data_IF_926642928185
#
_entry.id   IF_926642928185
#
_cell.length_a   1.000
_cell.length_b   1.000
_cell.length_c   1.000
_cell.angle_alpha   90.00
_cell.angle_beta   90.00
_cell.angle_gamma   90.00
#
_symmetry.space_group_name_H-M   'P 1'
#
loop_
_entity.id
_entity.type
_entity.pdbx_description
1 polymer ?
#
# COMPACT_ATOMS: atom_id res chain seq x y z
N UNK A 1 11.13 -16.31 4.73
CA UNK A 1 9.72 -15.80 5.05
C UNK A 1 9.42 -15.95 4.11
N UNK A 2 8.11 -16.27 3.96
CA UNK A 2 7.03 -16.66 2.47
C UNK A 2 6.75 -15.45 1.97
N UNK A 3 6.69 -15.33 0.71
CA UNK A 3 6.52 -14.34 -0.20
C UNK A 3 7.74 -13.58 -0.85
N UNK A 4 8.90 -14.55 -0.49
CA UNK A 4 9.88 -13.99 -0.88
C UNK A 4 9.92 -13.68 -3.16
N UNK A 5 8.97 -14.84 -3.65
CA UNK A 5 8.45 -14.65 -4.77
C UNK A 5 7.89 -12.91 -5.32
N UNK A 6 6.64 -12.30 -4.24
CA UNK A 6 6.14 -11.38 -4.15
C UNK A 6 7.15 -10.06 -4.08
N UNK A 7 8.34 -10.62 -3.25
CA UNK A 7 8.97 -9.40 -2.82
C UNK A 7 10.11 -9.32 -4.02
N UNK A 8 10.23 -10.17 -4.85
CA UNK A 8 11.34 -9.99 -6.14
C UNK A 8 10.11 -9.50 -6.83
N UNK A 9 9.31 -9.93 -7.49
CA UNK A 9 8.15 -8.93 -8.28
C UNK A 9 8.26 -7.27 -8.08
N UNK A 10 7.91 -6.87 -6.56
CA UNK A 10 8.17 -5.87 -5.88
C UNK A 10 9.46 -4.91 -6.01
N UNK A 11 10.48 -5.69 -5.84
CA UNK A 11 11.80 -5.16 -6.14
C UNK A 11 12.27 -4.54 -7.74
N UNK A 12 11.91 -5.86 -8.62
CA UNK A 12 11.43 -5.63 -9.81
C UNK A 12 10.94 -4.35 -10.58
N UNK A 13 9.75 -4.40 -10.30
CA UNK A 13 9.06 -3.12 -10.37
C UNK A 13 9.82 -1.86 -10.27
N UNK A 14 10.05 -1.70 -8.74
CA UNK A 14 10.44 -0.50 -8.97
C UNK A 14 11.62 -0.39 -9.31
N UNK A 15 12.92 -0.84 -9.73
CA UNK A 15 13.61 -0.81 -10.67
C UNK A 15 13.19 -0.36 -11.77
N UNK A 16 12.27 -0.71 -12.52
CA UNK A 16 11.98 -0.59 -13.87
C UNK A 16 11.05 0.71 -13.72
N UNK A 17 10.15 1.11 -12.77
CA UNK A 17 9.74 2.50 -12.32
C UNK A 17 11.17 3.19 -12.07
N UNK A 18 12.07 3.41 -11.35
CA UNK A 18 13.43 4.03 -11.21
C UNK A 18 13.91 4.35 -12.49
N UNK A 19 13.98 3.31 -13.82
CA UNK A 19 14.38 3.74 -15.12
C UNK A 19 13.71 4.61 -16.04
N UNK A 20 12.37 4.70 -15.90
CA UNK A 20 11.19 5.63 -16.52
C UNK A 20 11.19 6.89 -15.57
N UNK A 21 11.93 6.83 -14.21
CA UNK A 21 11.66 8.15 -13.22
C UNK A 21 12.92 8.93 -13.71
N UNK A 22 14.07 7.90 -13.89
CA UNK A 22 14.97 8.88 -14.43
C UNK A 22 15.24 9.43 -15.60
N UNK A 23 14.51 8.66 -16.92
CA UNK A 23 14.01 9.12 -17.81
C UNK A 23 12.83 10.18 -18.36
N UNK A 24 11.96 10.54 -16.83
CA UNK A 24 10.72 11.38 -17.03
C UNK A 24 9.80 11.52 -17.85
N UNK A 25 9.67 10.05 -18.20
CA UNK A 25 9.03 8.92 -19.27
C UNK A 25 7.61 8.53 -18.32
N UNK A 26 5.96 8.11 -18.96
CA UNK A 26 5.55 7.86 -18.47
C UNK A 26 5.85 6.18 -18.54
N UNK A 27 6.00 5.35 -17.66
CA UNK A 27 5.94 3.57 -17.92
C UNK A 27 5.24 3.41 -19.07
N UNK A 28 5.37 2.07 -19.65
CA UNK A 28 4.43 1.58 -20.64
C UNK A 28 2.58 1.07 -19.91
N UNK A 29 2.60 0.64 -18.54
CA UNK A 29 1.49 0.08 -18.05
C UNK A 29 0.72 1.87 -17.87
N UNK A 30 1.22 2.72 -17.86
CA UNK A 30 0.31 3.93 -17.59
C UNK A 30 0.00 4.48 -18.95
N UNK A 31 0.71 4.58 -20.10
CA UNK A 31 0.45 4.62 -21.57
C UNK A 31 -0.45 4.27 -22.00
N UNK A 32 -0.32 2.30 -21.36
CA UNK A 32 -1.68 1.29 -22.13
C UNK A 32 -2.88 1.52 -21.59
N UNK A 33 -2.74 2.27 -20.02
CA UNK A 33 -3.82 2.39 -19.47
C UNK A 33 -4.75 3.52 -19.97
N UNK A 34 -3.89 4.57 -20.20
CA UNK A 34 -4.57 6.33 -20.28
C UNK A 34 -4.11 6.87 -19.68
N UNK A 35 -3.37 6.65 -18.61
CA UNK A 35 -2.84 7.49 -17.32
C UNK A 35 -2.13 8.38 -17.64
N UNK A 36 -2.28 10.04 -17.39
CA UNK A 36 -1.72 11.15 -17.69
C UNK A 36 -0.29 10.74 -16.59
N UNK A 37 0.24 10.33 -15.89
CA UNK A 37 0.93 10.45 -15.52
C UNK A 37 3.13 10.11 -15.66
N UNK A 38 3.35 10.68 -14.66
CA UNK A 38 4.76 9.84 -14.47
C UNK A 38 5.37 9.17 -13.45
N UNK A 39 6.82 8.47 -12.97
CA UNK A 39 6.81 7.92 -11.72
C UNK A 39 7.41 9.60 -11.58
N UNK A 40 7.14 9.91 -10.06
CA UNK A 40 7.53 10.99 -9.18
C UNK A 40 9.18 11.12 -8.80
N UNK A 41 9.75 12.11 -9.38
CA UNK A 41 11.32 12.39 -8.37
C UNK A 41 11.49 12.98 -7.23
N UNK A 42 11.31 12.60 -6.19
CA UNK A 42 11.40 13.21 -5.21
C UNK A 42 12.58 12.65 -4.07
N UNK A 43 13.16 13.74 -3.64
CA UNK A 43 14.86 13.51 -3.10
C UNK A 43 14.38 12.38 -1.75
N UNK A 44 12.99 12.75 -0.98
CA UNK A 44 12.77 11.30 0.21
C UNK A 44 12.39 10.53 -0.09
N UNK A 45 12.15 10.10 -1.49
CA UNK A 45 11.04 8.61 -2.17
C UNK A 45 11.91 7.62 -1.44
N UNK A 46 13.69 7.42 -1.70
CA UNK A 46 14.43 6.15 -1.19
C UNK A 46 13.97 5.52 0.07
N UNK A 47 14.03 7.35 0.72
CA UNK A 47 13.66 7.06 2.20
C UNK A 47 12.45 6.38 2.50
N UNK A 48 11.11 6.93 1.58
CA UNK A 48 9.97 6.45 2.05
C UNK A 48 9.73 5.11 1.49
N UNK A 49 10.26 4.57 0.68
CA UNK A 49 10.11 3.23 0.06
C UNK A 49 10.50 2.27 1.35
N UNK A 50 11.57 2.88 2.34
CA UNK A 50 12.49 1.85 2.89
C UNK A 50 11.33 1.48 4.16
N UNK A 51 11.11 -0.03 4.21
CA UNK A 51 10.18 -0.64 5.07
C UNK A 51 10.49 -0.16 6.84
N UNK A 52 11.29 0.03 7.38
CA UNK A 52 12.47 0.77 8.95
C UNK A 52 12.12 2.15 8.65
N UNK A 53 12.01 3.16 7.43
CA UNK A 53 11.96 4.30 7.99
C UNK A 53 10.63 4.93 7.32
N UNK A 54 10.22 4.51 5.83
CA UNK A 54 9.13 5.00 5.72
C UNK A 54 8.21 6.48 5.63
N UNK A 55 7.38 6.86 4.73
CA UNK A 55 7.17 8.43 5.71
C UNK A 55 6.44 8.17 6.72
N UNK A 56 7.10 9.55 7.61
CA UNK A 56 7.05 9.01 9.21
C UNK A 56 6.27 10.80 9.53
N UNK A 57 5.21 10.69 10.63
CA UNK A 57 5.32 11.92 11.51
C UNK A 57 4.46 11.69 12.54
N UNK A 58 5.32 12.77 13.31
CA UNK A 58 4.29 12.87 14.85
C UNK A 58 3.49 13.04 14.71
N UNK A 59 1.85 12.61 15.08
CA UNK A 59 0.77 13.21 15.23
C UNK A 59 0.76 13.89 16.94
N UNK A 60 0.61 15.13 16.90
CA UNK A 60 0.73 15.77 18.23
C UNK A 60 -0.49 15.45 18.98
N UNK A 61 -1.41 15.40 18.60
CA UNK A 61 -2.80 15.10 19.47
C UNK A 61 -2.62 14.11 19.93
N UNK A 62 -1.95 13.07 19.53
CA UNK A 62 -1.97 11.51 20.47
C UNK A 62 -0.42 11.12 20.81
N UNK A 63 0.45 12.39 20.63
CA UNK A 63 2.47 11.71 20.91
C UNK A 63 2.56 10.04 20.03
N UNK A 64 1.29 9.81 19.07
CA UNK A 64 2.26 8.88 18.43
C UNK A 64 3.42 9.19 17.27
N UNK A 65 4.27 8.94 17.32
CA UNK A 65 4.95 8.67 15.65
C UNK A 65 4.16 7.46 15.03
N UNK A 66 3.85 7.49 14.06
CA UNK A 66 3.25 7.16 13.00
C UNK A 66 3.99 6.78 11.54
N UNK A 67 4.46 5.39 11.04
CA UNK A 67 5.15 5.90 9.53
C UNK A 67 4.24 4.33 8.56
N UNK A 68 4.54 4.46 7.38
CA UNK A 68 4.33 3.75 6.20
C UNK A 68 5.34 3.89 5.06
N UNK A 69 5.45 2.84 4.75
CA UNK A 69 6.64 1.97 3.79
C UNK A 69 5.62 2.39 2.01
N UNK A 70 5.66 3.54 1.53
CA UNK A 70 5.15 2.97 -0.07
C UNK A 70 5.96 2.76 -1.08
N UNK A 71 5.20 1.89 -2.15
CA UNK A 71 6.22 1.73 -3.22
C UNK A 71 6.62 2.22 -4.40
N UNK A 72 5.58 3.18 -4.73
CA UNK A 72 6.04 4.78 -5.39
C UNK A 72 5.29 5.65 -4.98
N UNK A 73 5.50 6.66 -6.29
CA UNK A 73 4.66 8.05 -6.35
C UNK A 73 4.78 8.57 -7.77
N UNK A 74 3.74 8.88 -8.19
CA UNK A 74 3.32 9.24 -9.47
C UNK A 74 3.15 10.83 -9.40
N UNK A 75 3.27 11.51 -10.63
CA UNK A 75 3.07 12.75 -10.69
C UNK A 75 1.97 12.67 -11.51
N UNK A 76 0.82 13.16 -11.71
CA UNK A 76 -0.46 13.70 -13.04
C UNK A 76 0.46 15.06 -13.97
N UNK A 77 0.60 14.44 -14.93
CA UNK A 77 1.45 15.48 -15.76
C UNK A 77 0.29 17.34 -16.24
N UNK A 78 -1.27 16.88 -16.01
CA UNK A 78 -1.69 18.35 -16.08
C UNK A 78 -1.80 18.95 -14.67
N UNK A 79 -2.23 18.28 -13.57
CA UNK A 79 -2.16 19.39 -12.22
C UNK A 79 -1.02 19.34 -11.67
N UNK A 80 -0.04 18.40 -11.74
CA UNK A 80 1.31 18.42 -11.14
C UNK A 80 0.57 17.45 -9.53
N UNK A 81 -0.60 17.13 -9.28
CA UNK A 81 -0.80 16.14 -7.81
C UNK A 81 -0.10 14.95 -7.94
N UNK A 82 0.38 14.38 -6.83
CA UNK A 82 1.03 13.33 -6.71
C UNK A 82 -0.08 12.00 -6.21
N UNK A 83 0.17 11.05 -6.82
CA UNK A 83 -0.76 10.02 -6.94
C UNK A 83 0.11 8.73 -6.10
N UNK A 84 -0.44 7.87 -5.72
CA UNK A 84 0.23 6.72 -4.59
C UNK A 84 0.05 5.53 -5.17
N UNK A 85 1.35 5.26 -5.56
CA UNK A 85 1.03 3.79 -6.48
C UNK A 85 1.57 2.44 -5.60
N UNK A 86 0.94 1.06 -5.16
CA UNK A 86 1.03 0.95 -4.66
C UNK A 86 0.87 -1.29 -5.25
N UNK A 87 2.05 -1.52 -4.84
CA UNK A 87 2.48 -2.87 -5.92
C UNK A 87 2.14 -4.08 -5.16
N UNK A 88 1.32 -4.56 -5.76
CA UNK A 88 0.71 -6.04 -5.35
C UNK A 88 1.19 -6.99 -6.19
N UNK A 89 1.14 -8.37 -5.68
CA UNK A 89 1.43 -9.66 -6.75
C UNK A 89 0.39 -11.08 -6.46
N UNK A 90 0.00 -11.60 -6.39
CA UNK A 90 -0.52 -13.06 -6.40
C UNK A 90 -0.74 -13.78 -7.44
N UNK A 91 -0.95 -15.10 -7.38
CA UNK A 91 -1.24 -16.36 -8.76
C UNK A 91 -2.52 -16.86 -8.30
N UNK A 92 -4.14 -16.39 -8.59
CA UNK A 92 -4.91 -16.64 -8.50
C UNK A 92 -5.78 -17.08 -9.99
N UNK A 93 -6.46 -18.43 -10.16
CA UNK A 93 -7.51 -17.91 -11.63
C UNK A 93 -8.20 -16.94 -11.49
N UNK A 94 -8.45 -16.37 -12.86
CA UNK A 94 -8.93 -15.14 -13.12
C UNK A 94 -8.53 -13.99 -12.62
N UNK A 95 -9.54 -12.82 -13.14
CA UNK A 95 -8.75 -11.63 -12.66
C UNK A 95 -8.73 -10.86 -11.34
N UNK A 96 -7.71 -9.57 -11.72
CA UNK A 96 -7.36 -9.65 -10.30
C UNK A 96 -8.55 -8.23 -10.02
N UNK A 97 -9.06 -8.01 -8.70
CA UNK A 97 -9.85 -7.07 -7.91
C UNK A 97 -9.14 -6.49 -6.71
N UNK A 98 -9.74 -5.12 -5.77
CA UNK A 98 -9.87 -4.87 -4.83
C UNK A 98 -10.82 -5.05 -3.89
N UNK A 99 -12.04 -5.92 -4.34
CA UNK A 99 -13.36 -5.96 -3.82
C UNK A 99 -13.75 -7.04 -2.71
N UNK A 100 -12.69 -7.74 -2.88
CA UNK A 100 -12.95 -9.06 -1.38
C UNK A 100 -12.75 -8.17 -0.21
N UNK A 101 -13.15 -8.88 0.92
CA UNK A 101 -13.44 -8.48 2.30
C UNK A 101 -12.04 -7.70 2.65
N UNK A 102 -11.04 -8.99 2.54
CA UNK A 102 -9.61 -9.01 3.50
C UNK A 102 -9.03 -7.82 2.28
N UNK A 103 -9.27 -7.67 1.15
CA UNK A 103 -8.60 -6.29 0.06
C UNK A 103 -9.11 -5.05 1.33
N UNK A 104 -9.75 -4.69 1.93
CA UNK A 104 -10.24 -3.67 2.90
C UNK A 104 -8.89 -3.02 3.40
N UNK A 105 -8.13 -4.59 3.73
CA UNK A 105 -6.61 -3.66 4.23
C UNK A 105 -5.86 -3.15 3.41
N UNK A 106 -5.87 -3.53 1.91
CA UNK A 106 -5.54 -2.34 0.69
C UNK A 106 -5.67 -1.35 0.74
N UNK A 107 -7.06 -1.18 1.07
CA UNK A 107 -7.51 0.39 0.48
C UNK A 107 -7.30 1.31 2.24
N UNK A 108 -7.37 0.61 3.25
CA UNK A 108 -6.36 1.33 4.41
C UNK A 108 -5.54 1.71 4.13
N UNK A 109 -4.66 0.63 3.70
CA UNK A 109 -2.86 1.00 3.39
C UNK A 109 -3.11 2.09 2.42
N UNK A 110 -3.43 2.44 1.30
CA UNK A 110 -3.55 3.26 0.69
C UNK A 110 -3.97 4.38 0.88
N UNK A 111 -5.33 4.44 1.77
CA UNK A 111 -5.75 5.58 2.62
C UNK A 111 -4.85 6.31 3.46
N UNK A 112 -4.01 5.35 4.35
CA UNK A 112 -2.78 6.06 5.36
C UNK A 112 -1.99 6.44 4.69
N UNK A 113 -1.23 5.51 3.29
CA UNK A 113 -0.20 6.45 3.30
C UNK A 113 -0.42 7.89 2.09
N UNK A 114 -2.01 8.30 1.61
CA UNK A 114 -2.38 9.82 1.08
C UNK A 114 -2.24 10.33 2.05
N UNK A 115 -2.97 10.17 3.75
CA UNK A 115 -2.62 10.80 4.89
C UNK A 115 -1.31 10.99 5.33
N UNK A 116 -0.62 9.98 5.28
CA UNK A 116 1.08 10.79 5.40
C UNK A 116 1.81 11.49 4.87
N UNK A 117 1.57 11.15 3.67
CA UNK A 117 2.41 12.23 2.35
C UNK A 117 1.45 13.52 2.64
N UNK A 118 0.27 13.60 2.57
CA UNK A 118 -0.65 15.18 2.73
C UNK A 118 0.29 15.89 3.87
N UNK A 119 0.86 15.08 5.20
CA UNK A 119 1.14 15.65 6.40
C UNK A 119 2.84 15.97 6.25
N UNK A 120 3.71 15.67 5.24
CA UNK A 120 4.79 15.84 4.29
C UNK A 120 4.84 17.59 3.58
N UNK A 121 3.21 18.14 3.73
CA UNK A 121 3.16 19.34 2.77
C UNK A 121 2.45 19.04 1.36
N UNK A 122 2.70 17.77 0.78
CA UNK A 122 2.40 17.39 -0.44
C UNK A 122 0.62 17.71 -0.87
N UNK A 123 0.28 18.38 -2.21
CA UNK A 123 -0.86 17.93 -2.51
C UNK A 123 -0.82 16.62 -3.63
N UNK A 124 -1.47 15.65 -2.28
CA UNK A 124 -1.96 14.69 -3.16
C UNK A 124 -2.83 14.01 -3.59
N UNK A 125 -3.09 13.56 -4.50
CA UNK A 125 -4.92 12.95 -5.12
C UNK A 125 -5.71 11.86 -4.35
N UNK A 126 -6.80 12.19 -4.48
CA UNK A 126 -7.78 10.97 -3.41
C UNK A 126 -7.64 9.79 -4.85
N UNK A 127 -7.57 10.02 -5.98
CA UNK A 127 -6.91 8.92 -6.96
C UNK A 127 -5.45 7.86 -6.40
N UNK A 128 -5.31 6.92 -6.26
CA UNK A 128 -4.21 5.74 -6.03
C UNK A 128 -4.56 4.80 -7.07
N UNK A 129 -3.30 3.77 -7.08
CA UNK A 129 -3.14 2.72 -8.02
C UNK A 129 -2.77 2.11 -7.68
N UNK A 130 -3.56 0.58 -7.91
CA UNK A 130 -2.65 -0.62 -7.37
C UNK A 130 -1.97 -1.35 -8.72
N UNK A 131 -0.78 -1.44 -8.93
CA UNK A 131 -0.23 -1.97 -9.57
C UNK A 131 -0.23 -3.64 -9.47
N UNK A 132 -1.19 -4.63 -9.98
CA UNK A 132 -1.40 -5.67 -9.08
C UNK A 132 -0.92 -6.76 -10.86
N UNK A 133 0.01 -7.33 -9.91
CA UNK A 133 0.46 -8.37 -11.26
C UNK A 133 0.27 -9.99 -10.72
N UNK A 134 -1.05 -10.19 -11.46
CA UNK A 134 -1.25 -11.94 -11.35
C UNK A 134 -0.15 -13.12 -12.04
N UNK A 135 0.07 -14.12 -11.35
CA UNK A 135 0.82 -14.98 -12.28
C UNK A 135 0.42 -15.39 -12.26
N UNK A 136 0.63 -16.09 -13.91
CA UNK A 136 -0.17 -17.25 -14.86
C UNK A 136 -0.03 -18.55 -14.27
N UNK A 137 -0.92 -19.39 -14.05
CA UNK A 137 -1.05 -20.77 -13.76
C UNK A 137 -1.56 -21.67 -15.21
N UNK A 138 -1.84 -20.86 -15.99
CA UNK A 138 -2.93 -20.97 -17.39
C UNK A 138 -1.89 -21.59 -18.16
N UNK A 139 -0.75 -21.75 -18.06
CA UNK A 139 0.62 -22.23 -18.96
C UNK A 139 0.22 -23.65 -19.21
N UNK A 140 0.75 -24.21 -20.32
CA UNK A 140 1.53 -25.52 -20.64
C UNK A 140 2.54 -26.03 -19.75
N UNK A 141 3.27 -25.03 -19.46
CA UNK A 141 4.92 -25.52 -18.88
C UNK A 141 5.21 -24.18 -17.98
N UNK A 142 6.57 -24.24 -17.73
CA UNK A 142 6.82 -23.25 -16.33
C UNK A 142 7.98 -22.88 -16.89
N UNK A 143 9.16 -23.34 -17.94
CA UNK A 143 9.89 -23.00 -18.65
C UNK A 143 10.99 -22.36 -17.90
N UNK A 144 11.52 -22.24 -16.67
CA UNK A 144 12.05 -21.63 -15.52
C UNK A 144 11.69 -19.66 -15.72
N UNK A 145 10.29 -19.68 -16.09
CA UNK A 145 9.58 -18.35 -16.06
C UNK A 145 8.05 -18.19 -15.68
N UNK A 146 7.94 -17.14 -14.99
CA UNK A 146 6.70 -16.69 -14.09
C UNK A 146 6.17 -15.53 -14.95
N UNK A 147 5.32 -15.83 -15.81
CA UNK A 147 4.57 -14.89 -16.40
C UNK A 147 3.46 -13.93 -15.68
N UNK A 148 3.44 -13.42 -16.05
CA UNK A 148 2.36 -12.05 -15.46
C UNK A 148 1.07 -11.37 -16.13
N UNK A 149 -0.41 -11.61 -15.76
CA UNK A 149 -1.25 -10.33 -16.34
C UNK A 149 -1.16 -9.32 -15.13
N UNK A 150 -0.67 -7.96 -15.98
CA UNK A 150 -0.75 -6.58 -14.66
C UNK A 150 -2.08 -6.07 -15.45
N UNK A 151 -2.49 -5.67 -14.23
CA UNK A 151 -3.81 -4.68 -14.41
C UNK A 151 -3.20 -3.56 -13.33
N UNK A 152 -3.66 -1.96 -13.68
CA UNK A 152 -3.70 -1.33 -13.22
C UNK A 152 -5.19 -0.82 -12.26
N UNK A 153 -5.78 -0.65 -11.16
CA UNK A 153 -6.41 -0.90 -10.37
C UNK A 153 -6.37 0.08 -9.99
N UNK A 154 -7.83 1.26 -10.18
CA UNK A 154 -7.61 2.98 -9.78
C UNK A 154 -8.71 2.56 -8.11
N UNK A 155 -8.14 3.13 -7.19
CA UNK A 155 -8.99 3.71 -6.25
C UNK A 155 -8.74 4.80 -6.08
N UNK A 156 -10.29 5.49 -5.56
CA UNK A 156 -10.23 6.96 -4.78
C UNK A 156 -10.46 6.30 -3.20
N UNK A 157 -9.48 7.06 -2.35
CA UNK A 157 -9.11 7.17 -1.06
C UNK A 157 -9.62 7.99 -0.39
N UNK A 158 -9.83 7.71 1.08
CA UNK A 158 -10.68 8.53 2.30
C UNK A 158 -10.24 8.34 3.12
N UNK A 159 -9.10 9.38 3.45
CA UNK A 159 -8.39 9.19 4.44
C UNK A 159 -9.15 10.11 5.93
N UNK A 160 -10.52 9.97 6.03
CA UNK A 160 -11.74 10.59 7.14
C UNK A 160 -11.40 9.72 8.21
N UNK A 161 -11.11 8.71 8.09
CA UNK A 161 -11.68 7.49 9.13
C UNK A 161 -9.92 7.52 10.03
N UNK A 162 -9.01 8.40 9.56
CA UNK A 162 -7.52 8.63 10.16
C UNK A 162 -7.48 8.84 11.69
N UNK A 163 -7.60 10.22 11.71
CA UNK A 163 -8.15 11.12 13.18
C UNK A 163 -8.84 10.25 14.23
N UNK A 164 -9.79 10.12 13.90
CA UNK A 164 -10.67 9.29 14.80
C UNK A 164 -10.44 8.11 15.14
N UNK A 165 -9.74 7.19 14.75
CA UNK A 165 -9.19 6.01 14.97
C UNK A 165 -7.87 6.09 15.62
N UNK A 166 -6.94 7.03 15.70
CA UNK A 166 -5.96 7.53 15.81
C UNK A 166 -6.05 8.20 17.75
N UNK A 167 -7.54 8.67 18.23
CA UNK A 167 -7.81 8.63 19.07
C UNK A 167 -8.21 7.79 20.05
N UNK A 168 -8.86 6.60 19.01
CA UNK A 168 -9.37 5.63 19.86
C UNK A 168 -8.34 4.70 20.16
N UNK A 169 -7.36 4.47 19.36
CA UNK A 169 -5.74 3.55 19.66
C UNK A 169 -5.28 3.98 20.93
N UNK A 170 -5.22 5.46 20.73
CA UNK A 170 -4.48 6.30 22.07
C UNK A 170 -5.11 6.06 22.98
N UNK A 171 -6.90 6.33 23.19
CA UNK A 171 -7.54 5.88 24.29
C UNK A 171 -7.13 4.62 24.95
N UNK A 172 -7.41 3.50 24.02
CA UNK A 172 -6.83 2.05 24.08
C UNK A 172 -5.78 1.57 25.39
N UNK A 173 -5.01 2.23 24.41
CA UNK A 173 -3.11 2.04 24.54
C UNK A 173 -2.89 2.53 26.07
N UNK A 174 -3.68 3.51 26.66
CA UNK A 174 -3.80 4.32 27.84
C UNK A 174 -4.94 3.92 29.00
N UNK A 175 -5.81 2.62 28.74
CA UNK A 175 -6.73 2.41 29.90
C UNK A 175 -5.88 1.41 30.84
N UNK A 176 -6.42 1.80 31.83
CA UNK A 176 -6.10 1.03 32.90
C UNK A 176 -6.37 -0.81 32.73
N UNK A 177 -7.56 -0.67 31.86
CA UNK A 177 -8.25 -2.18 31.74
C UNK A 177 -7.85 -2.21 30.17
N UNK A 178 -7.59 -4.00 29.96
CA UNK A 178 -7.65 -4.40 28.22
C UNK A 178 -8.70 -4.08 27.87
N UNK A 179 -8.92 -3.84 26.20
CA UNK A 179 -10.45 -3.83 26.06
C UNK A 179 -11.38 -5.24 26.19
N UNK A 180 -12.81 -5.28 26.19
CA UNK A 180 -13.21 -6.33 26.43
C UNK A 180 -13.38 -7.46 25.51
N UNK A 181 -12.97 -8.43 26.08
CA UNK A 181 -12.92 -9.70 25.49
C UNK A 181 -14.36 -10.15 23.97
N UNK A 182 -13.86 -10.41 22.96
CA UNK A 182 -14.71 -10.94 22.25
C UNK A 182 -15.07 -11.73 21.73
N UNK A 183 -15.90 -12.99 22.23
CA UNK A 183 -16.21 -14.30 22.01
C UNK A 183 -15.91 -14.75 20.24
N UNK A 184 -16.21 -14.38 19.03
CA UNK A 184 -15.41 -14.12 18.06
C UNK A 184 -14.37 -14.26 17.52
N UNK A 185 -14.13 -13.24 18.25
CA UNK A 185 -12.40 -12.85 18.10
C UNK A 185 -11.16 -13.96 18.61
N UNK A 186 -11.06 -14.66 17.46
CA UNK A 186 -9.75 -15.75 17.27
C UNK A 186 -8.75 -15.46 18.17
N UNK A 187 -8.10 -14.38 18.20
CA UNK A 187 -7.39 -13.69 19.04
C UNK A 187 -7.45 -13.81 20.34
N UNK A 188 -8.86 -13.11 20.85
CA UNK A 188 -9.69 -12.71 22.08
C UNK A 188 -9.51 -14.24 23.06
N UNK A 189 -10.19 -15.91 22.26
CA UNK A 189 -9.94 -16.75 22.47
C UNK A 189 -8.34 -17.60 22.37
N UNK A 190 -7.73 -17.34 21.53
CA UNK A 190 -5.90 -17.53 21.76
C UNK A 190 -6.03 -17.03 23.03
N UNK A 191 -6.01 -15.91 23.88
CA UNK A 191 -4.87 -15.08 24.91
C UNK A 191 -6.05 -15.74 26.19
N UNK A 192 -7.63 -15.90 26.03
CA UNK A 192 -7.86 -16.68 26.88
C UNK A 192 -7.64 -17.74 27.34
N UNK A 193 -7.26 -18.79 26.37
CA UNK A 193 -7.25 -20.18 26.39
C UNK A 193 -5.42 -20.09 27.46
N UNK A 194 -4.72 -19.11 27.24
CA UNK A 194 -3.22 -19.04 27.31
C UNK A 194 -3.17 -18.67 28.45
N UNK A 195 -3.97 -17.94 29.34
CA UNK A 195 -4.43 -16.97 30.58
C UNK A 195 -5.04 -18.35 31.67
N UNK A 196 -5.06 -18.92 31.72
CA UNK A 196 -5.61 -20.19 32.62
C UNK A 196 -6.93 -19.90 33.27
N UNK A 197 -7.96 -18.85 32.13
CA UNK A 197 -9.29 -19.30 32.45
C UNK A 197 -9.81 -20.34 31.48
#
# INVERSE_FOLDING_TARGET
FPFNLNSAVDTLLKREFDRYRAEGRPHPFMVEAGIDAVPHAHPALEEWRNNFRGVRTLHQGTNLELFGAIDDLWRERSSGELMVADYKSTSKSGEVTIDSEWQLAYKRQMEFYQWLLRRQGLQVSRRGWFVYCNGRRDLDSFDNRLEFRVKLIPYDGDDAWVEATLAAIRATLRSPEPPPVDEDCEYCRFAARWAGA
#
